data_IF_757572831235
#
_entry.id   IF_757572831235
#
_cell.length_a   1.000
_cell.length_b   1.000
_cell.length_c   1.000
_cell.angle_alpha   90.00
_cell.angle_beta   90.00
_cell.angle_gamma   90.00
#
_symmetry.space_group_name_H-M   'P 1'
#
loop_
_entity.id
_entity.type
_entity.pdbx_description
1 polymer ?
#
# COMPACT_ATOMS: atom_id res chain seq x y z
N UNK A 1 -3.35 -0.43 9.44
CA UNK A 1 -3.13 -0.22 8.34
C UNK A 1 -1.90 -0.72 7.90
N UNK A 2 -1.00 -1.18 7.39
CA UNK A 2 0.23 -1.77 6.65
C UNK A 2 0.99 -0.76 5.98
N UNK A 3 2.32 -0.89 5.97
CA UNK A 3 3.16 0.28 5.75
C UNK A 3 4.40 -0.31 4.93
N UNK A 4 4.57 -0.09 3.82
CA UNK A 4 5.69 -0.49 3.10
C UNK A 4 7.15 -0.10 4.04
N UNK A 5 7.60 -0.77 4.56
CA UNK A 5 8.81 -0.67 5.26
C UNK A 5 9.90 -0.22 4.45
N UNK A 6 9.95 -1.06 3.12
CA UNK A 6 10.98 -1.06 2.57
C UNK A 6 10.82 0.25 1.59
N UNK A 7 9.71 0.71 1.12
CA UNK A 7 9.56 1.95 0.70
C UNK A 7 10.22 3.44 1.47
N UNK A 8 10.04 3.44 3.11
CA UNK A 8 10.14 3.64 4.29
C UNK A 8 11.58 4.06 3.78
N UNK A 9 12.68 2.81 3.54
CA UNK A 9 13.92 2.96 3.92
C UNK A 9 14.42 3.59 2.73
N UNK A 10 13.28 3.33 1.53
CA UNK A 10 14.13 3.90 0.61
C UNK A 10 14.19 5.22 -0.09
N UNK A 11 13.26 6.02 1.05
CA UNK A 11 13.29 7.32 1.11
C UNK A 11 11.85 8.13 0.35
N UNK A 12 11.00 7.22 -0.12
CA UNK A 12 9.66 7.53 -0.64
C UNK A 12 8.76 8.22 -0.13
N UNK A 13 8.44 9.68 -0.99
CA UNK A 13 7.71 10.65 -0.57
C UNK A 13 6.68 11.43 -2.29
N UNK A 14 5.98 12.12 -1.57
CA UNK A 14 4.75 12.71 -2.53
C UNK A 14 5.85 13.19 -3.06
N UNK A 15 6.95 14.19 -2.36
CA UNK A 15 7.44 14.96 -3.58
C UNK A 15 8.54 14.32 -4.64
N UNK A 16 8.76 13.05 -4.25
CA UNK A 16 10.11 12.33 -5.01
C UNK A 16 9.51 11.15 -6.42
N UNK A 17 8.07 10.88 -5.63
CA UNK A 17 7.40 10.07 -6.82
C UNK A 17 6.47 10.38 -7.17
N UNK A 18 6.14 12.03 -7.04
CA UNK A 18 4.07 12.15 -7.43
C UNK A 18 3.34 11.59 -6.21
N UNK A 19 1.91 12.23 -6.07
CA UNK A 19 1.04 11.79 -5.12
C UNK A 19 0.60 10.29 -5.41
N UNK A 20 0.25 10.37 -6.57
CA UNK A 20 -0.24 8.82 -7.14
C UNK A 20 0.75 7.76 -7.18
N UNK A 21 1.81 7.72 -7.64
CA UNK A 21 3.36 6.70 -7.03
C UNK A 21 2.92 6.48 -6.11
N UNK A 22 3.39 7.81 -5.25
CA UNK A 22 3.57 7.31 -3.53
C UNK A 22 1.90 6.61 -2.87
N UNK A 23 1.28 6.81 -3.78
CA UNK A 23 -0.28 5.85 -3.02
C UNK A 23 -0.18 4.94 -3.02
N UNK A 24 0.34 4.25 -4.45
CA UNK A 24 0.52 2.76 -4.52
C UNK A 24 1.68 2.19 -4.31
N UNK A 25 2.78 3.00 -4.44
CA UNK A 25 3.64 2.04 -3.33
C UNK A 25 3.58 1.96 -2.06
N UNK A 26 2.90 3.12 -1.38
CA UNK A 26 2.84 2.87 0.26
C UNK A 26 1.34 2.15 0.54
N UNK A 27 0.35 2.30 0.05
CA UNK A 27 -0.87 1.59 0.20
C UNK A 27 -1.15 0.31 -0.52
N UNK A 28 -1.23 0.70 -1.74
CA UNK A 28 -1.49 -1.11 -2.86
C UNK A 28 -0.45 -1.99 -2.66
N UNK A 29 0.73 -1.54 -2.83
CA UNK A 29 1.66 -2.55 -2.53
C UNK A 29 1.79 -3.43 -1.24
N UNK A 30 1.91 -2.09 0.26
CA UNK A 30 1.93 -2.75 1.48
C UNK A 30 0.65 -3.44 1.70
N UNK A 31 -0.81 -3.33 1.36
CA UNK A 31 -1.87 -4.02 1.33
C UNK A 31 -1.80 -5.22 0.86
N UNK A 32 -0.77 -5.78 -0.50
CA UNK A 32 -0.73 -7.09 -0.88
C UNK A 32 0.05 -7.72 -0.13
N UNK A 33 1.56 -7.50 -0.14
CA UNK A 33 2.59 -7.94 0.74
C UNK A 33 2.07 -8.70 2.09
N UNK A 34 1.22 -7.37 2.84
CA UNK A 34 -0.07 -7.89 3.89
C UNK A 34 -0.63 -9.20 3.74
N UNK A 35 -1.34 -9.31 2.77
CA UNK A 35 -2.17 -10.40 2.39
C UNK A 35 -1.48 -11.64 1.95
N UNK A 36 -0.58 -11.55 1.39
CA UNK A 36 0.85 -12.65 0.88
C UNK A 36 1.43 -13.09 2.54
N UNK A 37 1.70 -12.24 3.03
CA UNK A 37 2.67 -12.53 4.50
C UNK A 37 1.53 -13.22 5.72
N UNK A 38 0.05 -12.72 5.37
CA UNK A 38 -0.35 -13.69 6.19
C UNK A 38 -1.28 -14.50 5.54
N UNK A 39 -1.06 -14.79 4.02
CA UNK A 39 -1.97 -16.30 3.44
C UNK A 39 -3.53 -16.07 3.56
N UNK A 40 -4.24 -14.46 3.62
CA UNK A 40 -4.91 -14.00 3.23
C UNK A 40 -5.68 -14.69 2.30
N UNK A 41 -6.86 -15.81 1.75
CA UNK A 41 -7.57 -16.13 0.96
C UNK A 41 -8.38 -14.60 0.62
N UNK A 42 -9.44 -13.76 1.29
CA UNK A 42 -10.13 -13.25 0.99
C UNK A 42 -9.65 -11.92 1.43
N UNK A 43 -10.13 -11.05 0.85
CA UNK A 43 -10.39 -9.58 1.61
C UNK A 43 -11.39 -8.55 1.33
N UNK A 44 -12.33 -7.91 2.54
CA UNK A 44 -13.50 -7.72 2.81
C UNK A 44 -12.92 -5.47 2.64
N UNK A 45 -13.61 -5.15 1.85
CA UNK A 45 -13.37 -3.90 0.90
C UNK A 45 -14.46 -2.94 1.45
N UNK A 46 -14.38 -1.35 2.17
CA UNK A 46 -15.92 -0.70 2.37
C UNK A 46 -15.81 -0.05 1.24
N UNK A 47 -15.60 -0.31 -0.04
CA UNK A 47 -15.42 1.28 -1.25
C UNK A 47 -17.14 1.34 -1.29
N UNK A 48 -17.18 2.57 -1.50
CA UNK A 48 -19.09 2.50 -1.90
C UNK A 48 -18.90 2.83 -2.96
N UNK A 49 -20.31 2.96 -3.95
CA UNK A 49 -20.54 3.08 -5.10
C UNK A 49 -20.63 4.94 -5.97
N UNK A 50 -20.82 5.03 -4.84
CA UNK A 50 -21.35 6.54 -4.23
C UNK A 50 -20.56 7.70 -4.86
#
# INVERSE_FOLDING_TARGET
IATNQQAVADGVSPFSHGTHEYTRIMKTVALREGLDHYGFDAAIGGARRD
#
